data_IF_502010319525
#
_entry.id   IF_502010319525
#
_cell.length_a   1.000
_cell.length_b   1.000
_cell.length_c   1.000
_cell.angle_alpha   90.00
_cell.angle_beta   90.00
_cell.angle_gamma   90.00
#
_symmetry.space_group_name_H-M   'P 1'
#
loop_
_entity.id
_entity.type
_entity.pdbx_description
1 polymer ?
#
# COMPACT_ATOMS: atom_id res chain seq x y z
N UNK A 1 -20.61 4.81 2.04
CA UNK A 1 -21.90 3.72 2.18
C UNK A 1 -22.21 3.04 3.24
N UNK A 2 -23.37 3.26 3.92
CA UNK A 2 -23.37 2.73 4.96
C UNK A 2 -23.89 1.48 5.11
N UNK A 3 -23.99 0.76 6.15
CA UNK A 3 -24.32 -0.82 5.95
C UNK A 3 -25.55 -0.86 5.80
N UNK A 4 -26.81 -0.43 6.41
CA UNK A 4 -28.46 0.37 6.04
C UNK A 4 -28.34 0.06 4.24
N UNK A 5 -27.81 1.39 4.08
CA UNK A 5 -27.76 1.33 2.79
C UNK A 5 -27.43 -0.09 2.27
N UNK A 6 -26.41 -0.72 2.45
CA UNK A 6 -25.53 -1.76 1.56
C UNK A 6 -26.45 -3.17 1.85
N UNK A 7 -27.27 -3.66 2.85
CA UNK A 7 -28.28 -4.29 2.77
C UNK A 7 -29.66 -4.11 2.18
N UNK A 8 -30.18 -2.69 2.27
CA UNK A 8 -31.30 -2.19 1.24
C UNK A 8 -30.70 -1.96 0.03
N UNK A 9 -29.95 -2.28 -0.64
CA UNK A 9 -28.71 -2.35 -1.86
C UNK A 9 -28.90 -3.78 -2.20
N UNK A 10 -28.95 -4.81 -1.42
CA UNK A 10 -28.88 -5.94 -1.45
C UNK A 10 -30.05 -6.56 -1.50
N UNK A 11 -30.86 -6.24 -0.96
CA UNK A 11 -32.49 -6.46 -0.96
C UNK A 11 -32.65 -7.70 0.58
N UNK A 12 -31.66 -7.10 1.73
CA UNK A 12 -32.08 -7.61 2.91
C UNK A 12 -32.41 -6.86 3.85
N UNK A 13 -33.00 -7.24 4.62
CA UNK A 13 -33.35 -6.70 6.25
C UNK A 13 -31.85 -6.28 7.03
N UNK A 14 -32.09 -5.32 7.76
CA UNK A 14 -31.14 -5.41 8.69
C UNK A 14 -30.99 -5.91 10.29
N UNK A 15 -30.40 -6.76 10.55
CA UNK A 15 -30.43 -7.73 11.42
C UNK A 15 -30.10 -6.68 13.22
N UNK A 16 -31.52 -7.37 13.63
CA UNK A 16 -31.65 -5.90 15.13
C UNK A 16 -30.14 -6.03 16.14
N UNK A 17 -29.46 -6.73 15.76
CA UNK A 17 -28.05 -6.31 16.41
C UNK A 17 -27.10 -6.15 16.10
N UNK A 18 -27.01 -5.12 15.03
CA UNK A 18 -26.24 -4.31 13.92
C UNK A 18 -26.91 -2.20 13.81
N UNK A 19 -25.85 -2.16 14.40
CA UNK A 19 -26.09 -0.58 13.59
C UNK A 19 -26.23 -0.58 12.23
N UNK A 20 -27.68 0.14 11.78
CA UNK A 20 -27.70 0.74 10.03
C UNK A 20 -26.90 1.49 9.43
N UNK A 21 -26.30 2.73 10.37
CA UNK A 21 -25.87 3.99 10.69
C UNK A 21 -24.15 3.29 10.52
N UNK A 22 -24.04 2.61 10.78
CA UNK A 22 -22.36 1.93 10.49
C UNK A 22 -22.11 2.69 9.56
N UNK A 23 -20.74 3.44 9.30
CA UNK A 23 -20.04 3.44 7.99
C UNK A 23 -18.71 2.24 7.19
N UNK A 24 -18.96 2.58 6.31
CA UNK A 24 -18.37 1.48 5.57
C UNK A 24 -17.89 1.74 4.31
N UNK A 25 -17.48 0.48 3.58
CA UNK A 25 -17.28 0.94 1.77
C UNK A 25 -17.95 -0.10 0.90
N UNK A 26 -18.40 -0.48 0.06
CA UNK A 26 -18.47 -1.44 -1.28
C UNK A 26 -17.73 -2.21 -1.79
N UNK A 27 -16.88 -3.41 -1.52
CA UNK A 27 -16.06 -3.22 -2.03
C UNK A 27 -16.24 -4.87 -3.08
N UNK A 28 -15.72 -4.20 -4.81
CA UNK A 28 -15.63 -5.37 -5.60
C UNK A 28 -14.36 -5.87 -6.14
N UNK A 29 -14.22 -7.00 -6.13
CA UNK A 29 -13.44 -7.66 -6.19
C UNK A 29 -13.36 -8.11 -8.19
N UNK A 30 -12.52 -7.50 -8.78
CA UNK A 30 -12.32 -7.42 -10.01
C UNK A 30 -10.94 -8.87 -10.75
N UNK A 31 -10.54 -9.27 -10.25
CA UNK A 31 -9.32 -10.04 -10.09
C UNK A 31 -9.83 -11.76 -9.86
N UNK A 32 -11.25 -11.75 -9.29
CA UNK A 32 -11.36 -13.26 -9.19
C UNK A 32 -12.83 -13.06 -8.53
N UNK A 33 -13.07 -14.45 -8.30
CA UNK A 33 -14.69 -14.37 -8.11
C UNK A 33 -15.84 -15.01 -8.25
N UNK A 34 -16.65 -15.68 -8.47
CA UNK A 34 -18.29 -15.38 -8.71
C UNK A 34 -18.93 -14.69 -8.33
N UNK A 35 -19.86 -13.90 -9.19
CA UNK A 35 -20.51 -12.72 -8.78
C UNK A 35 -21.19 -13.22 -7.88
N UNK A 36 -22.00 -12.48 -7.04
CA UNK A 36 -22.65 -12.33 -5.39
C UNK A 36 -24.25 -11.70 -5.97
N UNK A 37 -24.17 -10.67 -7.32
CA UNK A 37 -25.24 -9.93 -7.14
C UNK A 37 -24.80 -9.66 -8.81
N UNK A 38 -26.11 -9.17 -9.45
CA UNK A 38 -26.56 -9.38 -10.97
C UNK A 38 -25.79 -8.15 -11.45
N UNK A 39 -25.50 -7.53 -10.87
CA UNK A 39 -25.46 -5.72 -10.89
C UNK A 39 -23.66 -5.37 -11.11
N UNK A 40 -23.01 -5.97 -10.57
CA UNK A 40 -21.67 -6.10 -10.50
C UNK A 40 -21.17 -7.50 -11.41
N UNK A 41 -19.41 -7.08 -12.10
CA UNK A 41 -19.02 -8.44 -12.73
C UNK A 41 -18.67 -9.16 -11.51
N UNK A 42 -17.87 -8.57 -10.28
CA UNK A 42 -16.99 -8.75 -9.41
C UNK A 42 -17.69 -9.64 -8.40
N UNK A 43 -17.25 -10.53 -7.51
CA UNK A 43 -18.13 -10.44 -6.63
C UNK A 43 -18.16 -9.34 -5.55
N UNK A 44 -19.24 -8.75 -4.85
CA UNK A 44 -19.50 -7.64 -3.73
C UNK A 44 -19.65 -8.12 -2.85
N UNK A 45 -18.82 -7.38 -1.28
CA UNK A 45 -18.87 -7.09 0.13
C UNK A 45 -19.23 -5.75 0.58
N UNK A 46 -19.55 -5.70 1.74
CA UNK A 46 -19.16 -4.62 2.85
C UNK A 46 -18.28 -4.98 4.00
N UNK A 47 -17.40 -3.76 3.85
CA UNK A 47 -16.46 -3.84 5.08
C UNK A 47 -16.57 -2.29 6.05
N UNK A 48 -16.61 -2.83 7.31
CA UNK A 48 -16.87 -1.59 8.36
C UNK A 48 -15.34 -0.82 7.41
N UNK A 49 -16.03 1.03 7.80
CA UNK A 49 -14.87 1.80 7.54
C UNK A 49 -13.20 1.65 8.00
N UNK A 50 -13.44 1.75 9.48
CA UNK A 50 -11.93 1.07 9.94
C UNK A 50 -11.29 0.15 9.93
N UNK A 51 -12.07 -1.10 9.52
CA UNK A 51 -11.52 -2.30 9.02
C UNK A 51 -11.15 -2.23 8.07
N UNK A 52 -11.62 -1.68 6.89
CA UNK A 52 -11.25 -1.28 5.44
C UNK A 52 -10.02 -0.52 5.55
N UNK A 53 -9.48 0.36 6.07
CA UNK A 53 -8.40 1.80 5.79
C UNK A 53 -7.68 0.67 7.03
N UNK A 54 -7.40 0.37 7.90
CA UNK A 54 -6.91 -0.45 8.44
C UNK A 54 -6.51 -1.61 7.63
N UNK A 55 -6.83 -2.77 6.94
CA UNK A 55 -6.46 -3.49 5.88
C UNK A 55 -6.36 -3.54 4.61
N UNK A 56 -7.19 -2.62 3.91
CA UNK A 56 -6.48 -2.05 2.54
C UNK A 56 -6.14 -0.65 2.60
N UNK A 57 -4.56 -1.31 2.85
CA UNK A 57 -3.96 0.48 2.24
C UNK A 57 -3.64 0.51 0.77
N UNK A 58 -3.83 2.01 0.84
CA UNK A 58 -4.31 2.66 -0.84
C UNK A 58 -2.45 2.10 -1.31
N UNK A 59 -2.44 1.63 -2.13
CA UNK A 59 -1.11 1.08 -3.21
C UNK A 59 -1.25 2.43 -3.54
N UNK A 60 0.69 3.05 -3.66
CA UNK A 60 0.80 3.94 -4.34
C UNK A 60 0.90 4.15 -5.14
N UNK A 61 0.15 4.97 -5.90
CA UNK A 61 0.22 5.21 -7.34
C UNK A 61 -1.29 4.06 -8.10
N UNK A 62 -1.85 4.08 -7.30
CA UNK A 62 -3.51 3.48 -7.69
C UNK A 62 -4.35 3.89 -8.82
N UNK A 63 -3.83 5.17 -9.42
CA UNK A 63 -4.41 5.40 -10.53
C UNK A 63 -3.52 5.14 -11.80
N UNK A 64 -2.35 4.54 -11.49
CA UNK A 64 -1.62 4.10 -12.62
C UNK A 64 -1.20 2.67 -13.52
N UNK A 65 -0.93 2.37 -14.37
CA UNK A 65 -1.31 1.17 -15.26
C UNK A 65 -0.01 0.26 -14.40
N UNK A 66 -0.66 -1.04 -14.62
CA UNK A 66 0.56 -2.00 -13.51
C UNK A 66 1.96 -1.94 -13.50
N UNK A 67 2.49 -1.36 -14.22
CA UNK A 67 3.85 -1.43 -15.08
C UNK A 67 4.24 -0.27 -13.94
N UNK A 68 3.71 1.03 -14.22
CA UNK A 68 4.05 2.34 -13.08
C UNK A 68 3.94 1.93 -11.93
N UNK A 69 3.01 1.84 -11.53
CA UNK A 69 2.64 1.32 -10.12
C UNK A 69 3.92 0.33 -9.17
N UNK A 70 4.52 -0.54 -10.39
CA UNK A 70 5.48 -1.46 -9.65
C UNK A 70 6.75 -0.59 -9.56
N UNK A 71 7.07 0.99 -10.45
CA UNK A 71 7.79 1.62 -9.87
C UNK A 71 7.96 2.95 -8.85
N UNK A 72 6.50 3.19 -8.54
CA UNK A 72 6.44 3.98 -7.31
C UNK A 72 6.73 2.74 -6.22
N UNK A 73 6.17 1.67 -6.22
CA UNK A 73 6.30 0.77 -5.17
C UNK A 73 7.87 0.52 -5.05
N UNK A 74 8.51 -0.01 -5.69
CA UNK A 74 9.62 -0.08 -5.79
C UNK A 74 10.44 1.01 -5.12
N UNK A 75 9.99 2.40 -5.44
CA UNK A 75 11.04 3.25 -4.76
C UNK A 75 10.75 3.65 -3.63
N UNK A 76 9.65 3.46 -2.87
CA UNK A 76 9.37 3.12 -2.00
C UNK A 76 9.74 2.47 -0.89
N UNK A 77 9.70 1.51 -1.33
CA UNK A 77 10.54 0.42 -0.71
C UNK A 77 12.27 0.79 -0.97
N UNK A 78 12.99 1.26 -2.08
CA UNK A 78 13.90 1.53 -1.61
C UNK A 78 14.06 2.95 -0.98
N UNK A 79 13.72 3.48 -0.40
CA UNK A 79 13.85 4.63 0.17
C UNK A 79 13.77 4.32 1.34
N UNK A 80 12.98 3.59 1.90
CA UNK A 80 12.60 3.04 3.60
C UNK A 80 13.81 2.14 3.59
N UNK A 81 14.25 1.44 2.83
CA UNK A 81 15.73 0.96 2.81
C UNK A 81 16.84 0.94 3.33
N UNK A 82 16.62 2.40 2.12
CA UNK A 82 18.01 3.66 2.25
C UNK A 82 17.88 4.40 3.66
N UNK A 83 16.52 4.83 4.18
CA UNK A 83 16.20 5.67 5.55
C UNK A 83 17.06 5.31 6.80
N UNK A 84 16.74 3.48 6.11
CA UNK A 84 17.40 2.49 7.72
C UNK A 84 18.92 2.67 7.91
N UNK A 85 19.82 2.10 6.56
CA UNK A 85 21.04 2.44 6.26
C UNK A 85 21.81 3.64 6.76
N UNK A 86 20.60 5.04 6.07
CA UNK A 86 21.65 6.08 6.34
C UNK A 86 21.45 6.47 7.79
N UNK A 87 20.62 5.88 9.00
CA UNK A 87 20.58 5.96 10.05
C UNK A 87 21.12 5.17 10.65
N UNK A 88 21.22 4.05 10.70
CA UNK A 88 22.89 2.83 10.73
C UNK A 88 23.87 3.64 10.52
N UNK A 89 24.86 4.08 9.51
CA UNK A 89 25.72 5.06 9.19
C UNK A 89 25.81 5.92 9.91
N UNK A 90 24.99 6.81 10.02
CA UNK A 90 24.81 8.47 10.63
C UNK A 90 25.21 8.25 12.15
N UNK A 91 23.89 7.13 12.44
CA UNK A 91 23.32 7.63 13.80
C UNK A 91 23.94 6.42 14.47
N UNK A 92 24.38 5.70 14.24
CA UNK A 92 24.37 4.20 15.10
C UNK A 92 26.17 4.28 14.96
N UNK A 93 26.27 4.54 16.59
CA UNK A 93 27.50 4.44 17.14
C UNK A 93 28.52 2.93 16.62
N UNK A 94 27.93 2.19 16.46
CA UNK A 94 27.93 0.91 16.54
C UNK A 94 29.10 0.72 14.76
N UNK A 95 28.57 1.57 14.20
CA UNK A 95 28.83 1.64 12.37
C UNK A 95 30.78 1.77 12.40
N UNK A 96 30.96 2.95 13.87
CA UNK A 96 32.37 3.28 13.79
C UNK A 96 32.81 2.11 14.30
N UNK A 97 32.44 0.88 14.84
CA UNK A 97 33.24 -0.19 15.37
C UNK A 97 33.62 -1.20 14.40
N UNK A 98 32.82 -1.14 13.41
CA UNK A 98 32.80 -1.87 12.02
C UNK A 98 34.36 -1.98 11.44
N UNK A 99 34.59 -3.00 10.81
CA UNK A 99 36.02 -3.06 9.73
C UNK A 99 36.25 -1.83 9.36
N UNK A 100 36.82 -1.45 8.87
CA UNK A 100 36.85 -0.09 7.53
C UNK A 100 36.58 -0.48 6.23
N UNK A 101 37.00 -2.13 5.95
CA UNK A 101 36.49 -2.38 4.92
C UNK A 101 34.64 -2.45 4.54
N UNK A 102 34.13 -2.85 5.63
CA UNK A 102 32.41 -3.17 6.03
C UNK A 102 32.26 -1.35 5.86
N UNK A 103 32.73 -0.94 6.89
CA UNK A 103 31.96 0.79 6.45
C UNK A 103 31.84 1.15 5.03
N UNK A 104 33.53 1.17 4.37
CA UNK A 104 32.96 1.59 2.73
C UNK A 104 31.82 0.67 1.78
N UNK A 105 31.98 -0.48 2.21
CA UNK A 105 30.92 -1.56 1.90
C UNK A 105 29.50 -0.95 1.74
N UNK A 106 29.18 -0.68 3.01
CA UNK A 106 28.09 -0.25 3.27
C UNK A 106 27.91 1.45 2.94
N UNK A 107 28.56 2.29 3.44
CA UNK A 107 28.91 3.74 2.08
C UNK A 107 28.19 3.65 0.66
N UNK A 108 28.93 2.75 0.17
CA UNK A 108 29.19 2.89 -1.28
C UNK A 108 27.58 2.01 -1.63
N UNK A 109 26.84 0.99 -0.68
CA UNK A 109 25.81 0.26 -0.56
C UNK A 109 24.64 1.85 -1.09
N UNK A 110 24.83 2.73 0.26
CA UNK A 110 24.21 3.83 0.31
C UNK A 110 24.04 4.65 -1.04
N UNK A 111 25.41 4.99 -1.14
CA UNK A 111 25.10 5.82 -2.78
C UNK A 111 24.34 5.51 -3.79
N UNK A 112 24.76 3.84 -3.98
CA UNK A 112 24.32 3.32 -5.00
C UNK A 112 22.64 3.25 -5.17
N UNK A 113 21.88 2.96 -3.92
CA UNK A 113 20.42 3.45 -3.61
C UNK A 113 20.35 4.71 -3.68
N UNK A 114 20.76 5.31 -2.98
CA UNK A 114 20.28 7.01 -3.25
C UNK A 114 20.26 7.08 -5.12
N UNK A 115 21.03 6.29 -5.58
CA UNK A 115 21.30 7.07 -7.45
C UNK A 115 20.12 6.30 -8.04
N UNK A 116 20.01 5.00 -7.39
CA UNK A 116 18.71 3.97 -7.86
C UNK A 116 17.55 4.96 -7.86
N UNK A 117 17.72 5.37 -6.80
CA UNK A 117 16.11 6.25 -5.84
C UNK A 117 15.79 7.43 -7.27
N UNK A 118 17.09 8.86 -7.46
CA UNK A 118 16.64 9.34 -8.23
C UNK A 118 16.05 8.80 -9.72
N UNK A 119 17.11 7.73 -10.05
CA UNK A 119 16.18 7.32 -11.14
C UNK A 119 14.83 7.17 -11.39
N UNK A 120 14.49 5.82 -10.23
CA UNK A 120 13.01 5.76 -9.85
C UNK A 120 12.09 7.23 -9.74
N UNK A 121 12.97 8.14 -9.35
CA UNK A 121 11.93 9.70 -9.52
C UNK A 121 12.10 10.20 -10.72
N UNK A 122 13.09 10.22 -11.41
CA UNK A 122 13.20 10.51 -12.67
C UNK A 122 12.03 10.57 -13.68
N UNK A 123 11.70 8.89 -13.93
CA UNK A 123 11.10 7.91 -14.50
C UNK A 123 9.45 8.25 -13.84
N UNK A 124 8.99 8.63 -12.39
CA UNK A 124 7.69 8.34 -11.80
C UNK A 124 7.74 10.26 -12.47
N UNK A 125 8.24 11.19 -11.94
CA UNK A 125 7.85 12.28 -13.50
C UNK A 125 7.67 12.29 -14.26
N UNK A 126 7.66 11.19 -15.31
CA UNK A 126 6.81 10.74 -16.50
C UNK A 126 5.95 10.08 -17.01
N UNK A 127 4.87 10.08 -15.47
CA UNK A 127 3.60 8.77 -15.55
C UNK A 127 2.92 9.78 -16.28
#
# INVERSE_FOLDING_TARGET
>A
MTRGEYNAYRGWENPASENPADGGYLVEYQDGGKANDSRHAGYISWSPADVFERTYKPVLGSGLPPHQQRVVAEKAELDERLSKLDAFILDNPLFAKLQPDEQERLARQSHAMAAYSGILDERIVKF
#
